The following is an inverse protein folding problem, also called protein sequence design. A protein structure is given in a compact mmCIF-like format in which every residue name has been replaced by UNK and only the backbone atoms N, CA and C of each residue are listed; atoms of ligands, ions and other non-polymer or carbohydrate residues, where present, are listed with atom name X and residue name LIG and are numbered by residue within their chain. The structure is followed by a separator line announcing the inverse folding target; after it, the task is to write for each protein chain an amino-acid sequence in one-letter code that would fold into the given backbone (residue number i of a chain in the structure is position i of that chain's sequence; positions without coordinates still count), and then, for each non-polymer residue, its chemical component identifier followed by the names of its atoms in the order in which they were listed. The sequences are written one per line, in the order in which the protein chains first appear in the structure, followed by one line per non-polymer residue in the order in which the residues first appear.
data_IF_275304249529
#
_entry.id   IF_275304249529
#
_cell.length_a   1.000
_cell.length_b   1.000
_cell.length_c   1.000
_cell.angle_alpha   90.00
_cell.angle_beta   90.00
_cell.angle_gamma   90.00
#
_symmetry.space_group_name_H-M   'P 1'
#
loop_
_entity.id
_entity.type
_entity.pdbx_description
1 polymer ?
#
# COMPACT_ATOMS: atom_id res chain seq x y z
N UNK A 1 17.20 2.23 -12.30
CA UNK A 1 16.40 2.45 -10.97
C UNK A 1 15.43 0.82 -11.37
N UNK A 2 15.94 -0.08 -9.92
CA UNK A 2 15.15 -1.47 -9.91
C UNK A 2 13.76 -0.80 -9.31
N UNK A 3 12.76 -1.72 -10.35
CA UNK A 3 11.80 -1.89 -9.68
C UNK A 3 10.86 -3.33 -9.30
N UNK A 4 10.06 -3.25 -8.18
CA UNK A 4 9.29 -4.61 -7.87
C UNK A 4 7.83 -4.35 -8.73
N UNK A 5 7.60 -5.27 -9.98
CA UNK A 5 6.33 -4.80 -10.60
C UNK A 5 6.02 -5.83 -11.49
N UNK A 6 4.69 -6.12 -11.52
CA UNK A 6 4.11 -7.00 -12.39
C UNK A 6 4.38 -7.53 -13.88
N UNK A 7 4.44 -8.67 -14.53
CA UNK A 7 4.93 -8.86 -15.61
C UNK A 7 3.94 -9.92 -15.75
N UNK A 8 2.97 -9.86 -17.22
CA UNK A 8 2.14 -10.58 -17.57
C UNK A 8 2.38 -11.83 -18.50
N UNK A 9 2.33 -13.03 -17.80
CA UNK A 9 2.07 -13.55 -18.34
C UNK A 9 0.35 -14.89 -18.78
N UNK A 10 -0.03 -16.01 -19.38
CA UNK A 10 -1.12 -16.51 -19.33
C UNK A 10 -1.69 -16.63 -20.60
N UNK A 11 -3.02 -16.53 -21.15
CA UNK A 11 -3.78 -16.80 -22.10
C UNK A 11 -4.26 -15.93 -22.56
N UNK A 12 -5.19 -15.76 -23.38
CA UNK A 12 -6.76 -14.81 -23.94
C UNK A 12 -7.02 -14.47 -22.33
N UNK A 13 -7.58 -13.50 -22.09
CA UNK A 13 -8.81 -13.23 -21.05
C UNK A 13 -8.56 -14.27 -20.27
N UNK A 14 -7.17 -14.74 -19.73
CA UNK A 14 -7.15 -15.46 -18.15
C UNK A 14 -5.64 -15.13 -18.18
N UNK A 15 -5.48 -13.14 -17.72
CA UNK A 15 -4.07 -13.29 -16.85
C UNK A 15 -3.80 -13.88 -15.90
N UNK A 16 -2.33 -14.36 -16.20
CA UNK A 16 -1.57 -14.88 -14.75
C UNK A 16 -0.34 -13.80 -14.51
N UNK A 17 -0.14 -12.81 -13.50
CA UNK A 17 0.64 -12.13 -12.80
C UNK A 17 2.38 -12.88 -12.79
N UNK A 18 3.44 -12.77 -13.00
CA UNK A 18 4.72 -12.94 -12.24
C UNK A 18 5.19 -11.42 -11.85
N UNK A 19 5.55 -11.81 -10.39
CA UNK A 19 6.23 -10.47 -9.63
C UNK A 19 7.11 -10.45 -9.89
N UNK A 20 8.17 -9.58 -10.49
CA UNK A 20 9.34 -9.90 -10.68
C UNK A 20 10.61 -7.92 -10.57
N UNK A 21 11.70 -8.77 -10.17
CA UNK A 21 12.56 -7.66 -10.15
C UNK A 21 13.15 -7.02 -11.30
N UNK A 22 12.84 -5.89 -11.96
CA UNK A 22 13.46 -5.38 -13.53
C UNK A 22 13.77 -3.99 -13.06
N UNK A 23 14.61 -3.55 -14.18
CA UNK A 23 15.05 -2.17 -14.38
C UNK A 23 13.50 -1.75 -14.62
N UNK A 24 13.27 0.00 -14.76
CA UNK A 24 12.14 0.82 -14.94
C UNK A 24 12.77 0.96 -16.58
N UNK A 25 13.62 0.85 -17.30
CA UNK A 25 13.40 1.28 -18.31
C UNK A 25 13.32 -0.13 -19.47
N UNK A 26 13.25 -1.10 -18.72
CA UNK A 26 12.77 -2.38 -19.94
C UNK A 26 10.95 -2.48 -19.86
N UNK A 27 10.50 -2.87 -21.14
CA UNK A 27 9.27 -2.93 -20.76
C UNK A 27 8.74 -3.89 -20.28
N UNK A 28 7.33 -3.73 -19.82
CA UNK A 28 6.52 -4.71 -18.59
C UNK A 28 6.77 -6.15 -18.95
N UNK A 29 6.88 -6.66 -19.73
CA UNK A 29 6.77 -8.04 -20.00
C UNK A 29 8.24 -8.30 -20.60
N UNK A 30 9.13 -7.72 -20.65
CA UNK A 30 10.69 -7.58 -20.91
C UNK A 30 11.60 -8.60 -20.21
N UNK A 31 12.74 -8.21 -20.34
CA UNK A 31 13.37 -8.35 -19.55
C UNK A 31 13.60 -8.47 -18.40
N UNK A 32 13.75 -9.08 -17.21
CA UNK A 32 13.81 -9.08 -15.76
C UNK A 32 14.95 -9.54 -15.02
N UNK A 33 15.46 -9.14 -13.82
CA UNK A 33 16.50 -9.96 -13.38
C UNK A 33 16.38 -10.89 -12.42
N UNK A 34 14.99 -10.88 -11.87
CA UNK A 34 14.70 -12.04 -10.89
C UNK A 34 12.71 -12.39 -10.79
N UNK A 35 12.33 -13.48 -10.96
CA UNK A 35 11.04 -13.84 -10.21
C UNK A 35 11.03 -14.09 -8.71
N UNK A 36 10.14 -13.21 -8.34
CA UNK A 36 10.19 -13.23 -6.52
C UNK A 36 8.48 -13.81 -6.68
N UNK A 37 7.95 -13.84 -7.24
CA UNK A 37 6.34 -14.46 -6.86
C UNK A 37 5.58 -14.45 -8.36
N UNK A 38 4.19 -15.12 -7.85
CA UNK A 38 3.28 -14.88 -9.20
C UNK A 38 1.84 -14.29 -8.27
N UNK A 39 0.81 -14.08 -8.88
CA UNK A 39 -0.37 -13.45 -8.60
C UNK A 39 -1.56 -13.60 -9.93
N UNK A 40 -2.44 -14.56 -8.92
CA UNK A 40 -3.48 -15.07 -9.90
C UNK A 40 -5.18 -14.14 -9.61
N UNK A 41 -5.24 -12.89 -10.49
CA UNK A 41 -6.60 -12.25 -10.14
C UNK A 41 -7.77 -13.25 -10.40
N UNK A 42 -7.93 -14.65 -10.87
CA UNK A 42 -9.15 -15.11 -11.11
C UNK A 42 -9.19 -15.99 -9.92
N UNK A 43 -8.57 -16.14 -9.14
CA UNK A 43 -8.59 -17.14 -7.98
C UNK A 43 -9.61 -16.00 -6.63
N UNK A 44 -10.15 -16.62 -6.10
CA UNK A 44 -11.11 -15.76 -4.95
C UNK A 44 -9.84 -15.25 -4.21
N UNK A 45 -10.38 -14.70 -3.21
CA UNK A 45 -9.21 -13.89 -2.21
C UNK A 45 -8.54 -14.60 -1.17
N UNK A 46 -9.39 -15.48 -0.60
CA UNK A 46 -9.30 -16.54 0.15
C UNK A 46 -8.20 -17.73 0.10
N UNK A 47 -8.24 -18.02 -1.12
CA UNK A 47 -7.28 -18.75 -1.38
C UNK A 47 -5.91 -18.55 -1.73
N UNK A 48 -4.76 -18.88 -0.96
CA UNK A 48 -2.98 -18.81 -0.43
C UNK A 48 -2.64 -18.76 -2.27
N UNK A 49 -3.02 -20.02 -2.93
CA UNK A 49 -2.90 -20.06 -4.08
C UNK A 49 -2.54 -18.28 -4.95
N UNK A 50 -3.41 -17.42 -4.82
CA UNK A 50 -3.52 -16.41 -5.34
C UNK A 50 -3.03 -15.75 -5.42
N UNK A 51 -2.17 -15.15 -4.57
CA UNK A 51 -0.58 -15.31 -3.88
C UNK A 51 0.65 -15.77 -3.71
N UNK A 52 1.68 -16.00 -4.43
CA UNK A 52 2.67 -16.73 -3.78
C UNK A 52 3.92 -15.62 -3.80
N UNK A 53 4.42 -15.59 -2.98
CA UNK A 53 5.76 -14.51 -3.03
C UNK A 53 6.68 -15.19 -1.78
N UNK A 54 8.18 -15.16 -2.57
CA UNK A 54 9.17 -15.28 -1.57
C UNK A 54 9.65 -13.88 -0.68
N UNK A 55 9.40 -14.10 0.31
CA UNK A 55 9.29 -12.79 1.74
C UNK A 55 10.99 -12.49 1.64
N UNK A 56 11.70 -13.57 1.25
CA UNK A 56 13.38 -13.26 1.75
C UNK A 56 13.61 -12.61 0.59
N UNK A 57 13.46 -12.87 -0.66
CA UNK A 57 13.83 -12.25 -1.52
C UNK A 57 13.43 -11.06 -2.02
N UNK A 58 12.04 -10.58 -1.75
CA UNK A 58 11.67 -9.53 -1.60
C UNK A 58 11.93 -8.30 -0.80
N UNK A 59 12.72 -9.02 0.47
CA UNK A 59 13.28 -8.03 1.40
C UNK A 59 14.68 -7.66 0.79
N UNK A 60 15.48 -8.70 0.66
CA UNK A 60 16.60 -8.38 -0.23
C UNK A 60 17.07 -7.54 -1.48
N UNK A 61 16.10 -7.41 -2.45
CA UNK A 61 16.18 -6.70 -3.07
C UNK A 61 15.43 -5.18 -2.74
N UNK A 62 14.48 -5.16 -1.74
CA UNK A 62 14.01 -3.62 -1.25
C UNK A 62 15.06 -3.23 -0.20
N UNK A 63 15.99 -3.67 0.07
CA UNK A 63 17.36 -3.84 1.07
C UNK A 63 18.44 -2.97 0.29
N UNK A 64 18.00 -3.59 -1.31
CA UNK A 64 19.21 -3.18 -2.27
C UNK A 64 18.49 -1.77 -3.34
N UNK A 65 17.46 -0.95 -2.84
CA UNK A 65 16.88 -0.19 -3.39
C UNK A 65 15.75 -0.41 -4.45
N UNK A 66 15.14 -1.60 -4.67
CA UNK A 66 14.38 -1.89 -5.13
C UNK A 66 12.83 -1.38 -4.96
N UNK A 67 12.19 -0.41 -5.81
CA UNK A 67 11.07 -0.47 -5.21
C UNK A 67 9.91 -1.02 -5.99
N UNK A 68 8.65 -1.18 -4.91
CA UNK A 68 7.63 -1.61 -5.22
C UNK A 68 6.54 -0.78 -5.83
N UNK A 69 6.20 -1.14 -7.02
CA UNK A 69 5.08 -0.46 -7.57
C UNK A 69 3.80 -0.60 -6.60
N UNK A 70 2.92 0.09 -6.75
CA UNK A 70 1.56 1.00 -5.99
C UNK A 70 1.11 -0.30 -6.07
N UNK A 71 0.81 -0.70 -7.02
CA UNK A 71 -0.08 -2.48 -6.73
C UNK A 71 0.57 -3.61 -6.62
N UNK A 72 1.91 -3.50 -6.64
CA UNK A 72 2.78 -4.62 -5.94
C UNK A 72 2.74 -4.44 -4.11
N UNK A 73 2.77 -2.98 -4.31
CA UNK A 73 2.91 -3.04 -3.03
C UNK A 73 1.17 -3.39 -1.93
N UNK A 74 0.34 -3.51 -2.43
CA UNK A 74 -0.88 -3.63 -2.16
C UNK A 74 -0.90 -5.52 -2.20
N UNK A 75 -0.39 -6.02 -3.00
CA UNK A 75 -0.37 -7.55 -2.94
C UNK A 75 0.37 -7.81 -1.67
N UNK A 76 1.44 -7.00 -1.52
CA UNK A 76 2.27 -7.51 -0.42
C UNK A 76 2.04 -7.24 0.91
N UNK A 77 1.08 -5.73 0.96
CA UNK A 77 0.07 -5.59 2.25
C UNK A 77 -0.48 -7.00 2.47
N UNK A 78 -1.42 -7.41 1.36
CA UNK A 78 -2.55 -8.76 1.53
C UNK A 78 -2.14 -9.65 2.41
N UNK A 79 -0.12 -10.01 1.69
CA UNK A 79 0.66 -11.10 2.23
C UNK A 79 1.18 -10.79 3.24
N UNK A 80 0.79 -9.74 4.19
CA UNK A 80 1.52 -8.91 5.57
C UNK A 80 3.23 -8.90 5.30
N UNK A 81 3.67 -8.53 4.61
CA UNK A 81 5.16 -8.21 4.03
C UNK A 81 5.25 -6.80 4.19
N UNK A 82 4.45 -5.83 4.10
CA UNK A 82 4.68 -4.50 4.00
C UNK A 82 3.19 -3.63 4.34
N UNK A 83 3.61 -2.57 5.49
CA UNK A 83 2.19 -1.67 5.66
C UNK A 83 1.30 -1.47 4.10
N UNK A 84 -0.08 -1.59 4.34
CA UNK A 84 -0.80 -1.55 3.25
C UNK A 84 -0.88 -0.18 2.54
N UNK A 85 -0.55 0.43 1.46
CA UNK A 85 -0.20 1.28 1.32
C UNK A 85 -1.39 2.48 1.38
N UNK A 86 -1.39 3.96 1.60
CA UNK A 86 -2.89 4.53 1.62
C UNK A 86 -3.47 5.03 0.00
N UNK A 87 -5.14 4.91 0.05
CA UNK A 87 -6.10 4.74 -0.82
C UNK A 87 -5.32 5.96 -1.33
N UNK A 88 -5.25 5.89 -2.60
CA UNK A 88 -4.43 6.84 -3.94
C UNK A 88 -5.90 7.97 -4.11
N UNK A 89 -7.03 7.69 -4.43
CA UNK A 89 -8.13 8.25 -4.38
C UNK A 89 -8.52 9.54 -3.66
N UNK A 90 -8.67 10.74 -3.42
CA UNK A 90 -9.55 11.64 -2.56
C UNK A 90 -10.97 10.65 -2.16
N UNK A 91 -11.29 10.30 -1.32
CA UNK A 91 -12.24 9.71 -0.62
C UNK A 91 -13.85 10.68 -0.75
N UNK A 92 -13.25 12.12 -0.54
CA UNK A 92 -14.59 13.05 -0.74
C UNK A 92 -14.76 13.42 -1.94
N UNK A 93 -13.91 12.94 -2.82
CA UNK A 93 -14.26 12.89 -4.61
C UNK A 93 -15.47 12.27 -4.91
N UNK A 94 -15.99 11.53 -4.40
CA UNK A 94 -16.88 10.30 -4.93
C UNK A 94 -18.19 10.27 -3.76
N UNK A 95 -18.03 11.34 -2.57
CA UNK A 95 -19.06 12.14 -1.69
C UNK A 95 -20.32 13.36 -2.49
N UNK A 96 -21.11 13.21 -2.33
CA UNK A 96 -22.02 14.94 -3.03
C UNK A 96 -21.84 15.56 -2.12
N UNK A 97 -21.83 16.75 -2.56
CA UNK A 97 -21.49 18.00 -2.39
C UNK A 97 -22.26 18.30 -0.70
N UNK A 98 -23.28 17.62 -0.97
CA UNK A 98 -24.19 17.95 0.17
C UNK A 98 -23.77 17.44 1.51
N UNK A 99 -23.33 16.09 1.59
CA UNK A 99 -22.51 15.27 2.84
C UNK A 99 -21.18 15.66 2.91
N UNK A 100 -20.44 16.48 1.86
CA UNK A 100 -19.17 16.75 2.00
C UNK A 100 -19.36 18.44 3.30
N UNK A 101 -20.45 19.05 3.40
CA UNK A 101 -20.08 20.34 4.25
C UNK A 101 -20.63 19.51 5.97
N UNK A 102 -21.49 18.32 6.20
CA UNK A 102 -21.35 17.78 7.13
C UNK A 102 -20.43 16.97 7.65
N UNK A 103 -19.65 16.21 7.19
CA UNK A 103 -18.36 15.98 7.55
C UNK A 103 -17.31 16.66 7.67
N UNK A 104 -16.90 18.26 7.41
CA UNK A 104 -15.46 18.98 8.01
C UNK A 104 -16.63 19.73 9.11
N UNK A 105 -17.97 19.67 9.22
CA UNK A 105 -18.32 20.16 10.42
C UNK A 105 -18.34 19.35 11.70
N UNK A 106 -18.15 17.92 11.51
CA UNK A 106 -17.69 16.96 12.12
C UNK A 106 -16.35 16.85 13.03
N UNK A 107 -15.30 16.72 11.60
CA UNK A 107 -14.31 16.55 12.35
C UNK A 107 -12.97 17.82 12.91
N UNK A 108 -14.07 19.23 12.88
CA UNK A 108 -13.40 20.59 13.62
C UNK A 108 -13.44 20.07 15.00
N UNK A 109 -14.88 20.26 15.62
CA UNK A 109 -14.93 20.19 17.16
C UNK A 109 -13.97 18.38 17.48
N UNK A 110 -13.65 17.84 16.78
CA UNK A 110 -12.91 17.04 17.46
C UNK A 110 -10.98 17.01 17.14
N UNK A 111 -10.64 18.15 16.71
CA UNK A 111 -9.20 19.10 16.06
C UNK A 111 -8.81 19.53 17.13
N UNK A 112 -9.92 20.36 17.34
CA UNK A 112 -10.00 21.22 18.88
C UNK A 112 -9.64 20.45 20.01
N UNK A 113 -10.65 19.77 20.31
CA UNK A 113 -10.60 18.69 22.29
C UNK A 113 -9.04 18.30 21.82
N UNK A 114 -8.54 17.92 20.89
CA UNK A 114 -7.21 17.09 20.67
C UNK A 114 -6.36 17.93 21.28
N UNK A 115 -6.52 19.26 20.89
CA UNK A 115 -5.59 20.34 21.60
C UNK A 115 -5.65 20.56 22.75
N UNK A 116 -6.70 20.94 23.10
CA UNK A 116 -6.82 21.48 24.34
C UNK A 116 -6.45 20.26 25.40
N UNK A 117 -6.07 19.21 25.40
CA UNK A 117 -5.94 17.94 26.43
C UNK A 117 -4.35 18.19 26.37
N UNK A 118 -3.56 18.68 25.92
CA UNK A 118 -2.10 18.71 26.32
C UNK A 118 -1.73 20.22 27.41
N UNK A 119 -2.34 20.97 27.22
CA UNK A 119 -2.58 22.20 27.84
C UNK A 119 -2.85 22.30 29.16
N UNK A 120 -3.86 20.97 29.51
CA UNK A 120 -4.21 20.90 31.03
C UNK A 120 -3.60 19.78 31.86
N UNK A 121 -2.80 18.97 30.95
CA UNK A 121 -1.85 18.26 31.87
C UNK A 121 -0.48 19.27 32.37
N UNK A 122 0.05 19.98 31.32
CA UNK A 122 1.16 20.91 31.81
C UNK A 122 1.09 21.97 32.83
N UNK A 123 -0.23 22.60 33.11
CA UNK A 123 -0.65 22.99 34.17
C UNK A 123 -0.54 21.89 35.93
N UNK A 124 -0.44 21.13 35.45
CA UNK A 124 -0.67 20.12 36.82
C UNK A 124 0.75 19.85 37.42
N UNK A 125 1.64 19.76 36.86
CA UNK A 125 3.05 19.43 37.50
C UNK A 125 3.97 20.85 37.72
N UNK A 126 3.32 21.59 38.45
CA UNK A 126 4.60 22.65 39.41
C UNK A 126 4.44 21.84 40.75
N UNK A 127 5.78 21.61 40.89
CA UNK A 127 6.21 21.39 42.25
C UNK A 127 6.33 22.37 43.17
N UNK A 128 5.18 22.17 43.88
CA UNK A 128 5.62 22.99 45.43
C UNK A 128 6.82 22.91 45.74
N UNK A 129 8.07 23.96 45.77
CA UNK A 129 9.23 23.62 46.32
C UNK A 129 8.53 24.60 47.81
#
# INVERSE_FOLDING_TARGET
MLRIRLSMGGVRKRPIYKIVIADSRYPRDGKFLEKVGSYNPLLPKDKKERIKVEAERIKYWMSKGAQPTLRVSRILGEAQLMPMPKPGNNPLKAIPKKDRKKKEGEEEPKAEAKKEEPKAEAKKEEPKA
#
